data_IF_455030560656
#
_entry.id   IF_455030560656
#
_cell.length_a   1.000
_cell.length_b   1.000
_cell.length_c   1.000
_cell.angle_alpha   90.00
_cell.angle_beta   90.00
_cell.angle_gamma   90.00
#
_symmetry.space_group_name_H-M   'P 1'
#
loop_
_entity.id
_entity.type
_entity.pdbx_description
1 polymer ?
#
# COMPACT_ATOMS: atom_id res chain seq x y z
N UNK A 1 -37.99 -16.07 41.24
CA UNK A 1 -37.45 -15.83 39.82
C UNK A 1 -36.83 -14.79 39.79
N UNK A 2 -35.18 -15.42 39.35
CA UNK A 2 -33.75 -15.19 39.73
C UNK A 2 -33.20 -13.53 38.36
N UNK A 3 -33.47 -12.65 39.59
CA UNK A 3 -33.29 -11.53 38.87
C UNK A 3 -31.25 -11.36 38.38
N UNK A 4 -30.59 -12.37 38.68
CA UNK A 4 -29.29 -12.22 38.05
C UNK A 4 -29.49 -13.30 36.36
N UNK A 5 -30.42 -14.44 36.37
CA UNK A 5 -30.95 -14.31 34.96
C UNK A 5 -31.20 -13.71 33.92
N UNK A 6 -32.49 -12.54 34.49
CA UNK A 6 -32.66 -11.49 33.23
C UNK A 6 -31.83 -10.81 33.14
N UNK A 7 -30.49 -10.38 33.94
CA UNK A 7 -29.68 -9.56 34.03
C UNK A 7 -29.12 -10.19 33.11
N UNK A 8 -28.23 -11.25 32.75
CA UNK A 8 -27.33 -11.97 31.80
C UNK A 8 -28.17 -11.43 30.66
N UNK A 9 -29.29 -12.50 30.87
CA UNK A 9 -29.68 -12.41 29.68
C UNK A 9 -30.05 -10.77 28.43
N UNK A 10 -30.31 -9.81 29.56
CA UNK A 10 -30.29 -8.01 29.17
C UNK A 10 -28.48 -7.77 28.53
N UNK A 11 -28.11 -8.21 29.34
CA UNK A 11 -26.37 -8.07 29.55
C UNK A 11 -25.96 -8.94 27.81
N UNK A 12 -26.38 -10.18 27.55
CA UNK A 12 -26.04 -10.92 26.18
C UNK A 12 -26.66 -9.88 25.12
N UNK A 13 -27.58 -9.57 25.33
CA UNK A 13 -28.72 -9.13 24.47
C UNK A 13 -27.94 -8.14 23.71
N UNK A 14 -27.51 -6.93 24.84
CA UNK A 14 -27.00 -5.69 24.66
C UNK A 14 -25.63 -5.90 23.54
N UNK A 15 -24.87 -6.82 24.46
CA UNK A 15 -23.25 -7.28 23.71
C UNK A 15 -23.66 -7.29 21.88
N UNK A 16 -24.59 -8.42 22.19
CA UNK A 16 -24.68 -8.85 20.81
C UNK A 16 -25.26 -7.59 19.22
N UNK A 17 -25.85 -6.46 19.82
CA UNK A 17 -26.58 -5.85 19.16
C UNK A 17 -24.85 -4.66 18.90
N UNK A 18 -24.86 -4.66 20.06
CA UNK A 18 -23.88 -3.31 19.65
C UNK A 18 -22.43 -3.99 18.89
N UNK A 19 -22.70 -5.43 18.95
CA UNK A 19 -21.29 -6.07 17.56
C UNK A 19 -21.76 -6.67 16.42
N UNK A 20 -23.45 -6.40 16.37
CA UNK A 20 -23.86 -6.50 14.67
C UNK A 20 -23.68 -4.59 14.38
N UNK A 21 -24.11 -3.77 15.07
CA UNK A 21 -23.73 -2.39 14.58
C UNK A 21 -22.79 -1.27 14.96
N UNK A 22 -22.05 -2.00 15.29
CA UNK A 22 -20.25 -1.51 15.25
C UNK A 22 -19.45 -1.97 14.42
N UNK A 23 -20.13 -2.59 12.93
CA UNK A 23 -19.27 -3.00 12.07
C UNK A 23 -18.68 -2.10 11.48
N UNK A 24 -17.58 -1.51 11.39
CA UNK A 24 -16.83 -0.04 10.56
C UNK A 24 -16.54 -1.19 9.46
N UNK A 25 -15.98 -0.19 8.54
CA UNK A 25 -16.30 -0.80 7.00
C UNK A 25 -14.56 -2.06 7.08
N UNK A 26 -13.49 -1.87 8.03
CA UNK A 26 -12.64 -2.66 8.17
C UNK A 26 -12.76 -4.35 8.60
N UNK A 27 -13.58 -3.91 9.89
CA UNK A 27 -14.47 -5.27 10.11
C UNK A 27 -15.09 -6.09 9.80
N UNK A 28 -15.59 -5.63 8.59
CA UNK A 28 -16.53 -6.21 7.70
C UNK A 28 -15.88 -7.34 6.38
N UNK A 29 -14.68 -6.31 6.23
CA UNK A 29 -13.80 -6.74 4.77
C UNK A 29 -12.77 -8.15 5.76
N UNK A 30 -12.51 -8.05 7.07
CA UNK A 30 -11.56 -8.88 7.68
C UNK A 30 -12.61 -10.63 7.93
N UNK A 31 -14.20 -10.34 7.78
CA UNK A 31 -14.65 -11.14 7.82
C UNK A 31 -14.77 -11.94 6.52
N UNK A 32 -14.74 -11.34 5.07
CA UNK A 32 -14.63 -11.88 3.82
C UNK A 32 -13.52 -12.44 3.81
N UNK A 33 -12.36 -12.80 3.90
CA UNK A 33 -11.40 -13.66 3.81
C UNK A 33 -11.79 -14.82 4.51
N UNK A 34 -12.36 -16.04 3.40
CA UNK A 34 -13.24 -17.02 4.45
C UNK A 34 -12.07 -17.85 4.64
N UNK A 35 -12.57 -18.55 6.27
CA UNK A 35 -11.80 -19.50 6.85
C UNK A 35 -11.98 -20.64 6.06
N UNK A 36 -11.73 -21.61 4.80
CA UNK A 36 -11.81 -22.81 3.91
C UNK A 36 -10.83 -23.44 4.17
N UNK A 37 -10.97 -24.48 4.67
CA UNK A 37 -10.42 -26.23 4.53
C UNK A 37 -9.13 -26.01 4.24
N UNK A 38 -7.97 -25.40 4.70
CA UNK A 38 -6.95 -26.36 5.00
C UNK A 38 -6.59 -27.26 6.00
N UNK A 39 -5.55 -28.40 5.63
CA UNK A 39 -5.11 -29.52 6.86
C UNK A 39 -3.60 -28.88 6.97
N UNK A 40 -3.41 -27.99 6.88
CA UNK A 40 -1.97 -27.28 6.93
C UNK A 40 -2.67 -25.59 7.09
N UNK A 41 -0.93 -24.77 8.50
CA UNK A 41 -1.16 -23.68 8.13
C UNK A 41 -0.86 -22.66 7.15
N UNK A 42 -1.95 -21.87 6.82
CA UNK A 42 -2.18 -20.79 5.73
C UNK A 42 -2.19 -19.74 6.38
N UNK A 43 -1.32 -18.32 5.89
CA UNK A 43 -1.82 -17.29 6.29
C UNK A 43 -1.19 -16.21 5.04
N UNK A 44 -2.10 -15.56 4.23
CA UNK A 44 -2.24 -14.28 3.96
C UNK A 44 -1.87 -13.34 4.05
N UNK A 45 -0.39 -12.57 3.75
CA UNK A 45 0.74 -11.63 4.41
C UNK A 45 0.28 -10.74 3.22
N UNK A 46 -0.48 -9.75 3.98
CA UNK A 46 -0.74 -8.03 2.85
C UNK A 46 -0.04 -7.39 3.22
N UNK A 47 1.57 -7.27 1.92
CA UNK A 47 2.24 -6.13 2.19
C UNK A 47 1.82 -4.47 1.39
N UNK A 48 1.26 -3.31 1.96
CA UNK A 48 1.17 -2.31 1.29
C UNK A 48 2.31 -1.58 1.27
N UNK A 49 2.49 -1.04 -0.11
CA UNK A 49 3.34 -0.44 -0.56
C UNK A 49 3.63 0.76 -0.09
N UNK A 50 2.65 1.35 0.61
CA UNK A 50 2.19 2.84 0.70
C UNK A 50 3.43 3.64 0.87
N UNK A 51 4.57 3.62 0.85
CA UNK A 51 6.25 4.47 0.67
C UNK A 51 6.36 4.26 -0.45
N UNK A 52 5.53 3.89 -1.77
CA UNK A 52 5.95 3.90 -2.94
C UNK A 52 7.52 2.88 -3.31
N UNK A 53 7.18 2.02 -2.70
CA UNK A 53 8.17 0.79 -3.23
C UNK A 53 7.77 0.28 -4.12
N UNK A 54 7.19 0.46 -5.08
CA UNK A 54 6.90 0.41 -6.47
C UNK A 54 7.65 0.28 -7.63
N UNK A 55 7.57 -0.47 -8.77
CA UNK A 55 8.41 -0.86 -10.06
C UNK A 55 8.18 1.38 -10.88
N UNK A 56 7.43 1.71 -10.55
CA UNK A 56 7.06 3.29 -11.06
C UNK A 56 8.39 4.38 -10.16
N UNK A 57 8.88 3.37 -8.82
CA UNK A 57 9.89 4.22 -8.66
C UNK A 57 11.00 3.80 -7.84
N UNK A 58 11.41 2.37 -8.69
CA UNK A 58 12.53 2.00 -9.19
C UNK A 58 13.26 2.19 -10.38
N UNK A 59 12.44 2.60 -11.24
CA UNK A 59 13.19 2.92 -12.47
C UNK A 59 12.26 4.12 -13.09
N UNK A 60 12.97 5.48 -12.94
CA UNK A 60 11.95 6.51 -13.01
C UNK A 60 12.70 7.33 -14.86
N UNK A 61 11.65 7.24 -15.34
CA UNK A 61 12.17 8.69 -16.62
C UNK A 61 12.87 9.83 -16.17
N UNK A 62 13.32 10.19 -16.72
CA UNK A 62 14.02 11.28 -16.70
C UNK A 62 14.32 12.49 -17.62
N UNK A 63 13.53 12.18 -18.92
CA UNK A 63 13.59 12.92 -20.13
C UNK A 63 12.00 14.27 -19.27
N UNK A 64 12.51 15.17 -19.94
CA UNK A 64 11.27 16.02 -19.49
C UNK A 64 9.90 15.84 -19.49
N UNK A 65 9.46 15.11 -20.60
CA UNK A 65 7.84 15.11 -21.12
C UNK A 65 7.70 13.65 -20.02
N UNK A 66 8.44 12.69 -20.02
CA UNK A 66 8.01 12.12 -19.34
C UNK A 66 8.05 11.75 -18.21
N UNK A 67 9.12 12.89 -17.37
CA UNK A 67 9.27 12.58 -16.18
C UNK A 67 7.94 13.34 -15.24
N UNK A 68 7.35 14.31 -16.25
CA UNK A 68 6.24 15.30 -15.86
C UNK A 68 4.98 14.24 -15.96
N UNK A 69 4.82 13.21 -16.61
CA UNK A 69 3.71 12.67 -16.90
C UNK A 69 4.33 11.38 -15.78
N UNK A 70 5.14 11.10 -15.18
CA UNK A 70 5.64 10.51 -13.97
C UNK A 70 5.13 11.13 -12.90
N UNK A 71 5.94 12.07 -12.19
CA UNK A 71 5.58 13.19 -11.29
C UNK A 71 3.79 13.44 -11.48
N UNK A 72 3.72 13.67 -12.16
CA UNK A 72 1.35 13.77 -12.20
C UNK A 72 1.13 12.90 -11.93
N UNK A 73 0.96 11.63 -12.40
CA UNK A 73 0.48 9.97 -12.18
C UNK A 73 0.78 9.95 -10.67
N UNK A 74 1.97 10.24 -9.71
CA UNK A 74 2.14 9.95 -8.58
C UNK A 74 1.44 11.21 -7.17
N UNK A 75 1.11 11.84 -7.74
CA UNK A 75 0.67 13.44 -6.81
C UNK A 75 1.66 14.42 -6.72
N UNK A 76 2.63 14.56 -7.90
CA UNK A 76 3.71 15.75 -8.22
C UNK A 76 3.10 16.93 -7.29
N UNK A 77 3.69 17.32 -6.71
CA UNK A 77 3.63 19.04 -6.05
C UNK A 77 2.45 18.78 -5.07
N UNK A 78 1.46 17.82 -4.04
CA UNK A 78 1.15 17.39 -2.99
C UNK A 78 1.68 16.96 -1.76
N UNK A 79 0.97 17.39 -0.87
CA UNK A 79 1.49 16.30 0.34
C UNK A 79 1.36 15.05 0.41
N UNK A 80 0.98 14.62 -0.08
CA UNK A 80 0.64 13.15 -0.65
C UNK A 80 1.75 12.36 -1.81
N UNK A 81 2.52 12.92 -2.30
CA UNK A 81 3.22 12.87 -3.34
C UNK A 81 4.33 11.42 -2.97
N UNK A 82 4.09 10.56 -4.25
CA UNK A 82 5.12 9.36 -4.29
C UNK A 82 5.99 9.33 -5.03
N UNK A 83 6.21 10.92 -5.93
CA UNK A 83 7.31 11.08 -6.60
C UNK A 83 8.50 11.52 -6.22
N UNK A 84 9.65 10.55 -6.78
CA UNK A 84 11.16 11.17 -6.43
C UNK A 84 11.32 12.59 -7.24
N UNK A 85 12.03 13.15 -6.48
CA UNK A 85 12.97 14.36 -7.25
C UNK A 85 13.60 14.37 -8.31
N UNK A 86 13.41 14.40 -9.59
CA UNK A 86 14.54 14.37 -10.45
C UNK A 86 15.83 14.89 -9.58
N UNK A 87 16.41 15.37 -9.41
CA UNK A 87 17.75 15.92 -8.70
C UNK A 87 17.98 14.85 -7.43
N UNK A 88 17.39 14.37 -6.99
CA UNK A 88 17.75 12.56 -6.65
C UNK A 88 18.48 11.60 -6.98
N UNK A 89 17.57 11.35 -8.08
CA UNK A 89 17.87 10.40 -8.59
C UNK A 89 19.24 10.15 -8.99
N UNK A 90 19.51 9.07 -9.04
CA UNK A 90 21.18 8.43 -9.72
C UNK A 90 20.85 7.79 -11.35
N UNK A 91 21.63 8.49 -12.31
CA UNK A 91 21.26 7.63 -13.55
C UNK A 91 21.61 6.66 -13.97
N UNK A 92 21.17 5.92 -14.71
CA UNK A 92 21.26 4.16 -15.53
C UNK A 92 22.17 5.08 -16.44
N UNK A 93 23.33 5.20 -16.77
CA UNK A 93 24.28 5.26 -17.98
C UNK A 93 23.79 3.54 -18.74
N UNK A 94 23.57 3.70 -20.05
CA UNK A 94 23.66 2.17 -20.76
C UNK A 94 24.67 2.18 -21.85
N UNK A 95 25.16 1.24 -22.18
CA UNK A 95 26.31 1.25 -23.06
C UNK A 95 26.19 1.10 -24.42
N UNK A 96 26.58 2.79 -25.13
CA UNK A 96 25.55 2.81 -26.59
C UNK A 96 24.61 3.87 -26.81
N UNK A 97 24.58 4.07 -25.23
CA UNK A 97 23.05 5.26 -25.68
C UNK A 97 23.54 6.58 -26.25
N UNK A 98 22.16 7.25 -27.52
CA UNK A 98 22.82 8.02 -28.09
C UNK A 98 21.38 9.06 -27.54
N UNK A 99 21.84 10.40 -28.19
CA UNK A 99 20.78 11.22 -28.38
C UNK A 99 19.54 11.19 -28.92
N UNK A 100 18.75 11.28 -28.14
CA UNK A 100 16.96 10.98 -28.78
C UNK A 100 17.10 9.66 -27.96
N UNK A 101 17.45 8.90 -27.18
CA UNK A 101 17.13 7.61 -26.68
C UNK A 101 16.37 7.87 -25.08
N UNK A 102 15.57 7.23 -25.17
CA UNK A 102 14.51 7.41 -23.16
C UNK A 102 16.06 7.19 -22.25
N UNK A 103 15.80 8.10 -21.53
CA UNK A 103 16.76 8.00 -20.66
C UNK A 103 16.50 8.33 -18.81
N UNK A 104 16.55 7.00 -18.36
CA UNK A 104 16.08 6.44 -16.85
C UNK A 104 17.35 6.76 -15.80
N UNK A 105 16.74 6.81 -14.29
CA UNK A 105 17.19 6.65 -13.30
C UNK A 105 16.28 5.84 -12.38
N UNK A 106 17.72 5.50 -11.05
CA UNK A 106 17.19 5.04 -9.86
C UNK A 106 17.41 6.03 -8.91
N UNK A 107 16.60 4.95 -7.55
CA UNK A 107 17.10 6.30 -6.33
C UNK A 107 18.09 5.59 -5.80
N UNK A 108 18.76 7.05 -5.53
CA UNK A 108 20.17 6.45 -4.61
C UNK A 108 20.02 4.89 -3.35
N UNK A 109 18.91 4.86 -2.83
CA UNK A 109 18.82 3.76 -1.67
C UNK A 109 17.87 2.63 -1.98
N UNK A 110 18.00 2.51 -3.28
CA UNK A 110 17.94 1.35 -4.13
C UNK A 110 19.45 0.06 -4.20
N UNK A 111 20.41 0.68 -3.89
CA UNK A 111 21.45 -0.40 -4.19
C UNK A 111 22.08 0.42 -3.08
N UNK A 112 22.65 -0.31 -1.88
CA UNK A 112 23.22 -0.24 -0.67
C UNK A 112 24.37 -0.39 -1.18
N UNK A 113 25.04 0.39 -1.15
CA UNK A 113 26.76 0.33 -1.25
C UNK A 113 27.45 1.07 -2.90
N UNK A 114 26.52 2.32 -3.25
CA UNK A 114 27.12 2.72 -4.43
C UNK A 114 27.70 4.58 -3.57
#
# INVERSE_FOLDING_TARGET
MNRLRRKFIKAAAAGGVAYAFGRTAGTVHAQMAGTGGFADYKALVCLFLFGGNDSWNMVVPTSTAEYNAYSRSRGGGTTSSLAVDRASLLPISLPGQVSGDPAYACRSNLFPGQ
#
